data_IF_571499240576
#
_entry.id   IF_571499240576
#
_cell.length_a   1.000
_cell.length_b   1.000
_cell.length_c   1.000
_cell.angle_alpha   90.00
_cell.angle_beta   90.00
_cell.angle_gamma   90.00
#
_symmetry.space_group_name_H-M   'P 1'
#
loop_
_entity.id
_entity.type
_entity.pdbx_description
1 polymer ?
#
# COMPACT_ATOMS: atom_id res chain seq x y z
N UNK A 1 4.22 -3.48 21.80
CA UNK A 1 3.30 -4.40 22.16
C UNK A 1 1.95 -3.65 22.62
N UNK A 2 1.77 -3.17 23.91
CA UNK A 2 0.89 -2.08 24.31
C UNK A 2 -0.27 -2.06 23.52
N UNK A 3 -0.41 -1.36 22.10
CA UNK A 3 -0.78 -0.32 21.19
C UNK A 3 -0.66 -1.52 20.00
N UNK A 4 0.02 -2.78 19.89
CA UNK A 4 0.16 -3.43 18.88
C UNK A 4 -1.52 -4.53 18.54
N UNK A 5 -1.73 -4.33 19.82
CA UNK A 5 -3.04 -5.18 19.25
C UNK A 5 -4.28 -4.47 18.88
N UNK A 6 -4.26 -3.18 18.32
CA UNK A 6 -5.41 -2.39 17.98
C UNK A 6 -5.20 -2.12 16.42
N UNK A 7 -4.06 -3.25 15.87
CA UNK A 7 -3.80 -3.30 14.36
C UNK A 7 -5.19 -4.97 14.02
N UNK A 8 -5.27 -5.44 15.50
CA UNK A 8 -6.35 -6.57 14.83
C UNK A 8 -7.62 -6.17 14.05
N UNK A 9 -7.77 -4.67 14.73
CA UNK A 9 -9.50 -4.34 14.33
C UNK A 9 -9.62 -4.01 12.44
N UNK A 10 -8.37 -3.71 12.22
CA UNK A 10 -8.48 -3.84 10.46
C UNK A 10 -8.70 -5.13 9.74
N UNK A 11 -8.91 -6.30 10.66
CA UNK A 11 -8.80 -7.38 9.89
C UNK A 11 -10.20 -7.96 10.48
N UNK A 12 -11.03 -7.22 11.62
CA UNK A 12 -12.02 -7.44 11.95
C UNK A 12 -13.31 -7.18 11.42
N UNK A 13 -14.32 -7.44 10.63
CA UNK A 13 -15.54 -7.37 10.08
C UNK A 13 -16.27 -6.01 11.20
N UNK A 14 -16.14 -6.06 12.24
CA UNK A 14 -17.01 -5.33 13.26
C UNK A 14 -16.36 -3.87 13.75
N UNK A 15 -15.13 -4.64 13.68
CA UNK A 15 -14.05 -3.53 13.49
C UNK A 15 -13.89 -2.32 12.49
N UNK A 16 -12.83 -2.76 11.49
CA UNK A 16 -12.84 -1.27 10.75
C UNK A 16 -12.63 -2.10 9.03
N UNK A 17 -12.96 -3.30 8.81
CA UNK A 17 -12.77 -4.45 7.88
C UNK A 17 -14.22 -4.32 6.78
N UNK A 18 -14.04 -3.81 5.46
CA UNK A 18 -15.39 -4.36 5.01
C UNK A 18 -14.99 -4.56 3.59
N UNK A 19 -16.01 -5.04 3.09
CA UNK A 19 -16.09 -5.55 1.57
C UNK A 19 -15.20 -5.10 0.28
N UNK A 20 -15.10 -3.54 0.71
CA UNK A 20 -14.11 -2.49 0.10
C UNK A 20 -13.47 -1.93 0.44
N UNK A 21 -13.15 -2.21 1.43
CA UNK A 21 -11.66 -1.58 1.95
C UNK A 21 -11.93 -0.65 4.11
N UNK A 22 -11.25 -0.05 4.25
CA UNK A 22 -11.21 0.38 5.77
C UNK A 22 -11.96 1.18 6.08
N UNK A 23 -12.98 0.91 6.67
CA UNK A 23 -14.03 2.05 7.54
C UNK A 23 -13.16 3.40 8.78
N UNK A 24 -13.95 4.50 7.91
CA UNK A 24 -13.45 5.45 8.94
C UNK A 24 -13.58 5.55 10.30
N UNK A 25 -14.73 4.70 10.60
CA UNK A 25 -15.16 3.99 12.04
C UNK A 25 -15.23 3.03 12.18
N UNK A 26 -15.08 2.45 13.64
CA UNK A 26 -15.24 1.10 13.87
C UNK A 26 -17.27 0.62 13.74
N UNK A 27 -17.03 -0.37 12.85
CA UNK A 27 -18.61 -0.79 12.16
C UNK A 27 -19.37 -1.58 13.53
N UNK A 28 -19.08 -2.01 14.71
CA UNK A 28 -19.56 -1.68 15.78
C UNK A 28 -20.27 -0.73 16.64
N UNK A 29 -19.99 0.52 16.10
CA UNK A 29 -20.42 1.87 16.91
C UNK A 29 -21.57 1.68 17.04
N UNK A 30 -22.75 2.37 17.77
CA UNK A 30 -23.93 2.53 17.37
C UNK A 30 -23.90 3.70 16.39
N UNK A 31 -23.28 4.67 16.28
CA UNK A 31 -23.31 5.75 15.21
C UNK A 31 -22.63 5.55 14.23
N UNK A 32 -22.22 4.69 13.80
CA UNK A 32 -22.09 3.60 12.54
C UNK A 32 -22.72 4.30 11.36
N UNK A 33 -22.39 5.07 10.53
CA UNK A 33 -23.25 5.38 9.28
C UNK A 33 -24.78 5.86 9.49
N UNK A 34 -25.14 6.83 10.81
CA UNK A 34 -26.11 7.06 11.27
C UNK A 34 -26.49 8.57 10.87
N UNK A 35 -25.45 9.42 10.37
CA UNK A 35 -25.16 11.00 9.85
C UNK A 35 -26.19 11.06 8.43
N UNK A 36 -26.16 9.98 7.52
CA UNK A 36 -26.89 10.29 6.37
C UNK A 36 -25.72 10.14 5.26
N UNK A 37 -26.48 10.18 3.61
CA UNK A 37 -25.41 10.47 2.59
C UNK A 37 -25.82 12.05 2.59
N UNK A 38 -24.39 12.30 2.18
CA UNK A 38 -24.16 13.64 1.87
C UNK A 38 -24.10 15.23 2.48
N UNK A 39 -23.39 14.41 4.13
CA UNK A 39 -23.04 15.42 4.79
C UNK A 39 -21.76 14.34 5.07
N UNK A 40 -20.34 15.30 5.54
CA UNK A 40 -19.14 14.62 5.09
C UNK A 40 -18.88 13.35 6.39
N UNK A 41 -19.13 12.03 5.70
CA UNK A 41 -19.52 11.02 6.16
C UNK A 41 -17.75 10.09 6.43
N UNK A 42 -17.69 11.15 7.83
CA UNK A 42 -16.48 10.32 8.33
C UNK A 42 -16.80 9.49 9.72
N UNK A 43 -18.22 8.98 9.62
CA UNK A 43 -19.07 8.01 10.67
C UNK A 43 -18.74 7.13 9.68
N UNK A 44 -18.19 6.49 8.93
CA UNK A 44 -18.21 4.89 8.68
C UNK A 44 -17.57 4.67 6.76
N UNK A 45 -17.90 5.80 6.09
CA UNK A 45 -17.50 5.65 4.68
C UNK A 45 -16.18 5.48 4.80
N UNK A 46 -15.81 4.41 3.63
CA UNK A 46 -14.40 4.71 3.18
C UNK A 46 -13.99 5.42 2.21
N UNK A 47 -12.84 5.86 2.77
CA UNK A 47 -12.24 7.41 2.34
C UNK A 47 -10.70 6.71 1.90
N UNK A 48 -10.65 6.76 0.66
CA UNK A 48 -9.44 6.68 0.31
C UNK A 48 -7.91 7.33 0.78
N UNK A 49 -8.49 8.85 1.17
CA UNK A 49 -7.44 9.38 1.93
C UNK A 49 -6.96 8.72 3.25
N UNK A 50 -7.76 8.23 4.41
CA UNK A 50 -7.22 7.73 5.11
C UNK A 50 -7.23 6.13 5.18
N UNK A 51 -7.81 5.65 4.02
CA UNK A 51 -6.80 4.38 4.06
C UNK A 51 -5.59 4.32 3.27
N UNK A 52 -4.74 5.76 2.34
CA UNK A 52 -3.75 5.90 1.99
C UNK A 52 -2.57 6.15 3.57
N UNK A 53 -3.45 6.89 5.00
CA UNK A 53 -2.80 6.73 5.98
C UNK A 53 -2.28 5.76 6.87
N UNK A 54 -3.89 5.10 7.29
CA UNK A 54 -3.69 3.72 7.69
C UNK A 54 -2.63 2.62 7.04
N UNK A 55 -2.31 2.33 5.58
CA UNK A 55 -1.64 2.04 4.87
C UNK A 55 -0.05 2.67 4.92
N UNK A 56 -0.16 3.53 4.97
CA UNK A 56 1.61 4.00 5.55
C UNK A 56 1.87 3.56 6.79
N UNK A 57 1.21 3.43 7.57
CA UNK A 57 1.32 3.38 8.89
C UNK A 57 1.49 1.93 9.09
N UNK A 58 0.44 0.88 8.47
CA UNK A 58 0.55 -0.06 8.31
C UNK A 58 2.24 -0.71 8.21
N UNK A 59 2.67 0.15 6.53
CA UNK A 59 3.90 -0.62 6.29
C UNK A 59 4.80 -0.16 7.14
N UNK A 60 4.65 0.93 7.71
CA UNK A 60 6.16 1.66 8.77
C UNK A 60 5.77 0.93 10.53
N UNK A 61 4.97 0.32 10.71
CA UNK A 61 4.73 -0.97 11.84
C UNK A 61 5.20 -2.12 11.66
N UNK A 62 5.02 -2.22 10.20
CA UNK A 62 5.98 -3.99 9.88
C UNK A 62 6.79 -3.68 9.53
N UNK A 63 7.41 -2.45 9.10
CA UNK A 63 8.91 -2.04 8.38
C UNK A 63 9.92 -2.11 9.89
N UNK A 64 9.36 -1.08 11.05
CA UNK A 64 10.35 -0.72 12.05
C UNK A 64 10.08 -1.72 13.03
N UNK A 65 8.97 -1.99 13.24
CA UNK A 65 8.74 -3.02 15.07
C UNK A 65 8.66 -3.81 14.86
N UNK A 66 9.71 -5.04 15.61
CA UNK A 66 8.88 -6.55 15.87
C UNK A 66 7.55 -6.55 16.31
N UNK A 67 6.62 -7.21 15.35
CA UNK A 67 5.01 -7.45 15.51
C UNK A 67 4.94 -8.94 14.85
N UNK A 68 4.04 -9.42 15.28
CA UNK A 68 3.28 -10.73 14.83
C UNK A 68 1.36 -10.81 14.68
N UNK A 69 1.36 -9.23 14.39
CA UNK A 69 -0.01 -9.31 14.22
C UNK A 69 -0.57 -8.90 12.36
N UNK A 70 0.16 -7.95 12.18
CA UNK A 70 0.41 -8.15 10.66
C UNK A 70 1.04 -8.74 9.93
N UNK A 71 0.63 -9.14 8.38
CA UNK A 71 1.55 -10.22 7.50
C UNK A 71 1.34 -9.01 6.48
N UNK A 72 2.24 -9.61 5.42
CA UNK A 72 2.22 -9.17 4.09
C UNK A 72 0.63 -9.38 3.42
N UNK A 73 0.12 -10.47 3.54
CA UNK A 73 -1.00 -11.04 3.13
C UNK A 73 -2.53 -9.86 3.52
N UNK A 74 -2.25 -9.00 4.50
CA UNK A 74 -3.07 -8.52 5.26
C UNK A 74 -2.79 -6.73 4.11
N UNK A 75 -1.40 -6.35 4.34
CA UNK A 75 -1.49 -5.42 3.91
C UNK A 75 -1.86 -5.46 1.89
N UNK A 76 -1.21 -6.23 1.41
CA UNK A 76 -1.41 -6.40 -0.09
C UNK A 76 -3.08 -6.90 -0.47
N UNK A 77 -3.90 -7.22 0.54
CA UNK A 77 -5.32 -7.02 0.52
C UNK A 77 -6.08 -5.66 0.32
N UNK A 78 -5.54 -4.74 1.47
CA UNK A 78 -5.90 -3.66 1.59
C UNK A 78 -5.80 -2.93 0.21
N UNK A 79 -4.22 -3.00 0.05
CA UNK A 79 -3.70 -2.11 -1.48
C UNK A 79 -4.75 -2.76 -2.76
N UNK A 80 -5.15 -4.06 -2.88
CA UNK A 80 -6.06 -4.74 -3.56
C UNK A 80 -7.17 -3.82 -3.88
N UNK A 81 -8.11 -3.95 -2.40
CA UNK A 81 -9.15 -3.31 -1.91
C UNK A 81 -8.94 -1.66 -2.75
N UNK A 82 -8.09 -1.15 -2.40
CA UNK A 82 -7.81 0.52 -2.89
C UNK A 82 -8.12 0.42 -4.32
N UNK A 83 -7.19 -0.35 -5.29
CA UNK A 83 -7.43 -0.32 -6.38
C UNK A 83 -8.57 -0.91 -6.78
N UNK A 84 -9.14 -2.04 -6.71
CA UNK A 84 -10.58 -2.49 -7.02
C UNK A 84 -11.50 -1.24 -7.06
N UNK A 85 -11.38 -1.16 -5.65
CA UNK A 85 -12.57 0.60 -5.41
C UNK A 85 -13.08 1.69 -6.41
N UNK A 86 -11.56 1.89 -7.16
CA UNK A 86 -11.19 3.08 -8.26
C UNK A 86 -12.20 2.95 -9.09
N UNK A 87 -13.61 2.72 -9.31
CA UNK A 87 -14.25 2.20 -10.23
C UNK A 87 -15.80 3.02 -10.01
N UNK A 88 -16.76 3.53 -10.85
CA UNK A 88 -17.50 3.64 -11.12
C UNK A 88 -18.18 3.72 -12.39
N UNK A 89 -19.97 2.82 -11.95
CA UNK A 89 -20.46 2.26 -13.02
C UNK A 89 -19.95 1.65 -14.12
N UNK A 90 -18.81 0.44 -13.39
CA UNK A 90 -17.75 0.04 -14.56
C UNK A 90 -16.95 0.48 -15.55
N UNK A 91 -16.48 1.79 -15.29
CA UNK A 91 -15.11 2.88 -15.33
C UNK A 91 -14.55 3.31 -14.60
N UNK A 92 -12.91 3.35 -14.86
CA UNK A 92 -12.04 3.85 -13.92
C UNK A 92 -12.53 5.18 -13.14
N UNK A 93 -12.45 5.69 -11.69
CA UNK A 93 -13.14 6.48 -11.64
C UNK A 93 -12.33 6.92 -10.20
N UNK A 94 -12.05 7.91 -10.04
CA UNK A 94 -10.80 8.63 -8.68
C UNK A 94 -11.73 9.16 -7.97
N UNK A 95 -12.81 9.06 -6.96
CA UNK A 95 -13.88 9.71 -6.01
C UNK A 95 -13.47 10.30 -4.51
N UNK A 96 -14.15 11.01 -3.97
CA UNK A 96 -13.95 10.71 -2.51
C UNK A 96 -13.80 9.90 -1.56
N UNK A 97 -15.14 9.57 -1.23
CA UNK A 97 -15.46 8.30 -0.36
C UNK A 97 -16.35 7.58 -1.41
N UNK A 98 -16.61 6.27 -0.13
CA UNK A 98 -17.43 5.70 -1.32
C UNK A 98 -18.55 4.30 0.00
N UNK A 99 -19.19 4.09 -0.27
CA UNK A 99 -20.22 2.83 0.66
C UNK A 99 -19.28 1.79 0.58
N UNK A 100 -19.12 1.61 1.85
CA UNK A 100 -18.28 0.30 2.32
C UNK A 100 -18.55 -1.49 1.88
N UNK A 101 -20.13 -1.36 1.85
CA UNK A 101 -20.46 -2.70 1.64
C UNK A 101 -21.28 -2.66 -0.10
N UNK A 102 -21.51 -1.75 -0.59
CA UNK A 102 -21.48 -1.76 -1.92
C UNK A 102 -20.15 -1.18 -3.13
N UNK A 103 -19.34 -0.67 -2.88
CA UNK A 103 -18.58 0.28 -3.33
C UNK A 103 -18.90 1.11 -4.17
N UNK A 104 -20.07 1.62 -3.57
CA UNK A 104 -20.65 2.51 -4.63
C UNK A 104 -20.33 4.53 -4.40
N UNK A 105 -19.87 5.23 -5.00
CA UNK A 105 -19.00 6.47 -4.87
C UNK A 105 -20.77 7.33 -4.27
N UNK A 106 -20.37 7.65 -3.02
CA UNK A 106 -21.35 8.34 -2.39
C UNK A 106 -21.70 9.82 -2.89
N UNK A 107 -20.87 10.34 -3.70
CA UNK A 107 -20.73 11.50 -4.32
C UNK A 107 -20.25 11.68 -5.78
N UNK A 108 -20.64 10.31 -6.00
CA UNK A 108 -19.53 10.04 -7.52
C UNK A 108 -20.42 10.90 -8.58
N UNK A 109 -21.30 11.10 -8.92
CA UNK A 109 -22.15 12.42 -9.62
C UNK A 109 -21.90 13.55 -9.57
N UNK A 110 -20.77 14.52 -8.37
CA UNK A 110 -20.97 15.69 -7.96
C UNK A 110 -19.62 15.94 -8.18
N UNK A 111 -19.68 16.73 -9.60
CA UNK A 111 -18.00 17.27 -10.01
C UNK A 111 -16.96 17.77 -9.59
N UNK A 112 -17.28 18.08 -7.88
CA UNK A 112 -15.99 18.55 -6.99
C UNK A 112 -15.61 17.14 -6.26
N UNK A 113 -16.49 15.88 -6.54
CA UNK A 113 -15.88 15.05 -5.75
C UNK A 113 -15.54 13.88 -7.06
N UNK A 114 -15.28 14.11 -8.47
CA UNK A 114 -14.56 13.50 -9.34
C UNK A 114 -13.49 14.01 -9.12
N UNK A 115 -12.28 12.86 -9.88
CA UNK A 115 -10.89 13.39 -10.31
C UNK A 115 -10.32 13.77 -8.68
N UNK A 116 -10.78 13.50 -7.39
CA UNK A 116 -10.31 13.66 -6.48
C UNK A 116 -8.91 13.26 -6.29
N UNK A 117 -7.69 14.00 -5.70
CA UNK A 117 -6.48 13.52 -5.67
C UNK A 117 -5.54 12.47 -4.41
N UNK A 118 -5.85 11.36 -5.12
CA UNK A 118 -5.25 10.19 -3.72
C UNK A 118 -3.87 10.42 -4.41
N UNK A 119 -2.43 11.03 -4.51
CA UNK A 119 -1.28 10.89 -5.08
C UNK A 119 -0.57 9.97 -4.07
N UNK A 120 -0.63 9.51 -3.06
CA UNK A 120 -0.34 9.20 -1.54
C UNK A 120 -0.20 7.53 -1.99
N UNK A 121 -1.29 7.35 -3.23
CA UNK A 121 -1.27 5.51 -3.35
C UNK A 121 0.10 5.56 -4.25
N UNK A 122 0.93 6.07 -4.96
CA UNK A 122 1.85 5.95 -5.77
C UNK A 122 3.08 5.87 -4.83
N UNK A 123 2.70 6.51 -3.80
CA UNK A 123 4.26 6.45 -2.42
C UNK A 123 3.98 5.20 -2.07
N UNK A 124 2.39 4.74 -1.58
CA UNK A 124 2.18 3.03 -1.29
C UNK A 124 2.97 2.55 -1.83
N UNK A 125 2.71 2.49 -3.25
CA UNK A 125 3.19 1.88 -4.47
C UNK A 125 4.79 1.00 -3.70
N UNK A 126 5.42 2.36 -4.16
CA UNK A 126 7.11 2.52 -3.93
C UNK A 126 7.54 2.24 -2.60
N UNK A 127 6.98 2.51 -1.96
CA UNK A 127 7.45 2.18 0.17
C UNK A 127 6.77 1.66 0.56
N UNK A 128 5.46 0.94 0.07
CA UNK A 128 5.16 -0.34 0.80
C UNK A 128 5.17 -1.66 -0.23
N UNK A 129 4.50 -1.52 -1.06
CA UNK A 129 4.81 -3.08 -1.77
C UNK A 129 5.85 -3.01 -2.50
N UNK A 130 6.78 -2.42 -2.91
CA UNK A 130 7.94 -2.65 -3.32
C UNK A 130 8.62 -2.31 -2.26
N UNK A 131 8.51 -1.11 -1.90
CA UNK A 131 9.40 -1.43 -0.21
C UNK A 131 10.40 -1.05 -0.02
N UNK A 132 10.64 0.30 -1.26
CA UNK A 132 12.18 1.14 -1.02
C UNK A 132 11.85 1.79 0.43
N UNK A 133 12.54 1.56 1.38
CA UNK A 133 12.89 2.54 2.61
C UNK A 133 13.56 3.69 2.59
N UNK A 134 12.91 5.09 2.65
CA UNK A 134 13.89 5.99 2.80
C UNK A 134 14.83 6.26 4.02
N UNK A 135 16.11 6.47 3.84
CA UNK A 135 17.19 6.41 4.81
C UNK A 135 17.82 8.34 4.59
N UNK A 136 18.47 8.37 5.90
CA UNK A 136 19.38 9.48 5.39
C UNK A 136 20.78 9.00 5.30
N UNK A 137 21.21 8.03 5.23
CA UNK A 137 22.77 7.40 4.65
C UNK A 137 22.85 6.83 3.28
N UNK A 138 24.02 6.58 2.84
CA UNK A 138 24.09 5.77 2.03
C UNK A 138 23.86 5.00 1.69
N UNK A 139 22.88 4.00 2.28
CA UNK A 139 21.87 2.77 2.32
C UNK A 139 21.13 2.56 1.36
N UNK A 140 20.99 1.69 1.10
CA UNK A 140 19.81 1.61 0.16
C UNK A 140 19.11 0.10 0.97
N UNK A 141 17.62 0.05 1.08
CA UNK A 141 16.84 -0.57 2.13
C UNK A 141 15.33 -1.18 1.13
N UNK A 142 14.96 -2.46 0.93
CA UNK A 142 13.91 -2.72 0.75
C UNK A 142 13.38 -3.75 0.58
N UNK A 143 11.93 -3.54 1.46
CA UNK A 143 11.51 -4.71 1.97
C UNK A 143 10.11 -4.70 1.26
N UNK A 144 9.49 -5.36 -0.06
CA UNK A 144 8.34 -5.81 -0.16
C UNK A 144 7.57 -6.67 0.64
N UNK A 145 6.32 -5.62 0.33
CA UNK A 145 5.09 -6.13 1.25
C UNK A 145 3.80 -7.05 0.54
N UNK A 146 4.98 -7.91 -0.38
CA UNK A 146 4.56 -8.78 -1.75
C UNK A 146 4.46 -10.27 -0.70
N UNK A 147 3.19 -10.83 -0.95
CA UNK A 147 3.34 -12.20 -0.80
C UNK A 147 3.66 -13.15 -2.06
N UNK A 148 4.85 -13.98 -1.60
CA UNK A 148 5.44 -14.75 -2.42
C UNK A 148 5.11 -15.62 -3.18
N UNK A 149 3.56 -15.69 -3.45
CA UNK A 149 2.77 -16.15 -4.15
C UNK A 149 1.97 -15.21 -5.27
N UNK A 150 2.11 -14.22 -5.05
CA UNK A 150 1.01 -12.89 -5.62
C UNK A 150 1.74 -12.63 -7.24
N UNK A 151 2.82 -11.74 -6.61
CA UNK A 151 3.67 -11.75 -7.85
C UNK A 151 4.76 -12.53 -8.14
N UNK A 152 4.95 -12.72 -9.75
CA UNK A 152 6.16 -13.44 -10.62
C UNK A 152 7.09 -12.59 -10.93
N UNK A 153 6.63 -11.13 -10.78
CA UNK A 153 7.38 -10.35 -11.50
C UNK A 153 7.31 -8.78 -11.36
N UNK A 154 7.68 -7.82 -10.45
CA UNK A 154 7.69 -6.58 -10.93
C UNK A 154 9.22 -5.61 -11.15
N UNK A 155 9.47 -4.50 -11.82
CA UNK A 155 9.93 -3.22 -11.96
C UNK A 155 9.42 -2.07 -11.60
N UNK A 156 10.15 -1.54 -10.35
CA UNK A 156 10.43 -0.36 -10.68
C UNK A 156 11.94 0.34 -10.85
N UNK A 157 11.19 1.21 -12.00
CA UNK A 157 12.83 1.46 -12.93
C UNK A 157 12.69 2.73 -12.97
N UNK A 158 13.73 3.70 -12.46
CA UNK A 158 14.51 4.97 -13.00
C UNK A 158 14.10 5.82 -12.03
N UNK A 159 13.76 5.46 -10.50
CA UNK A 159 13.81 6.27 -9.76
C UNK A 159 14.78 7.12 -8.80
N UNK A 160 14.85 8.41 -8.90
CA UNK A 160 16.32 9.77 -8.92
C UNK A 160 15.87 9.56 -7.16
N UNK A 161 16.92 8.48 -6.43
CA UNK A 161 17.23 8.75 -5.35
C UNK A 161 18.96 8.99 -4.69
N UNK A 162 18.78 10.17 -3.47
CA UNK A 162 20.22 10.84 -3.13
C UNK A 162 21.04 10.81 -4.67
N UNK A 163 20.51 11.27 -5.58
CA UNK A 163 21.17 11.82 -6.60
C UNK A 163 21.72 10.75 -7.49
N UNK A 164 21.24 9.76 -7.44
CA UNK A 164 21.60 7.89 -8.25
C UNK A 164 20.14 8.03 -8.66
N UNK A 165 20.50 7.13 -9.97
CA UNK A 165 19.17 6.07 -10.46
C UNK A 165 19.13 4.98 -9.64
N UNK A 166 17.67 4.95 -9.26
CA UNK A 166 17.89 3.16 -8.89
C UNK A 166 16.19 2.52 -9.96
N UNK A 167 17.12 0.96 -10.04
CA UNK A 167 16.64 0.22 -10.43
C UNK A 167 16.05 -0.85 -9.56
N UNK A 168 14.63 -1.54 -8.61
CA UNK A 168 14.23 -2.31 -7.97
C UNK A 168 13.68 -2.88 -9.09
N UNK A 169 13.76 -4.30 -9.11
CA UNK A 169 12.75 -5.71 -9.69
C UNK A 169 12.86 -6.65 -9.03
N UNK A 170 12.13 -7.42 -9.23
CA UNK A 170 11.95 -9.08 -8.97
C UNK A 170 11.63 -9.64 -10.23
N UNK A 171 12.21 -10.82 -10.29
CA UNK A 171 12.13 -11.90 -11.30
C UNK A 171 12.22 -13.39 -10.95
N UNK A 172 11.01 -13.57 -10.31
CA UNK A 172 11.08 -14.89 -9.77
C UNK A 172 11.90 -16.10 -10.01
N UNK A 173 11.78 -16.08 -11.93
CA UNK A 173 12.50 -17.30 -12.34
C UNK A 173 13.62 -16.88 -13.15
N UNK A 174 13.83 -15.34 -13.58
CA UNK A 174 14.69 -14.51 -14.34
C UNK A 174 14.19 -14.61 -15.85
N UNK A 175 13.45 -14.97 -15.94
CA UNK A 175 12.86 -15.25 -17.36
C UNK A 175 12.37 -13.91 -17.72
N UNK A 176 12.23 -12.61 -17.23
CA UNK A 176 11.11 -11.56 -17.31
C UNK A 176 11.94 -10.67 -17.79
N UNK A 177 13.31 -10.15 -17.18
CA UNK A 177 14.18 -8.90 -17.51
C UNK A 177 15.39 -9.45 -18.10
N UNK A 178 15.98 -10.63 -17.43
CA UNK A 178 17.08 -11.69 -18.48
C UNK A 178 18.04 -10.96 -17.39
N UNK A 179 17.88 -10.46 -16.49
CA UNK A 179 19.15 -9.44 -14.80
C UNK A 179 19.61 -10.49 -14.23
N UNK A 180 18.83 -11.90 -14.47
CA UNK A 180 19.01 -13.10 -13.27
C UNK A 180 17.75 -12.93 -12.41
N UNK A 181 17.28 -13.76 -11.58
CA UNK A 181 16.31 -14.33 -11.00
C UNK A 181 16.52 -13.71 -9.51
N UNK A 182 15.50 -13.46 -8.78
CA UNK A 182 15.68 -13.01 -7.21
C UNK A 182 14.86 -11.36 -7.14
N UNK A 183 15.20 -10.91 -6.27
CA UNK A 183 15.31 -9.40 -6.17
C UNK A 183 16.36 -9.19 -6.27
N UNK A 184 16.27 -7.89 -6.70
CA UNK A 184 17.70 -6.81 -7.36
C UNK A 184 17.65 -5.82 -7.40
N UNK A 185 18.47 -5.31 -6.97
CA UNK A 185 18.44 -3.28 -7.06
C UNK A 185 20.36 -3.63 -7.81
N UNK A 186 19.72 -1.94 -8.35
CA UNK A 186 20.63 -1.72 -9.22
C UNK A 186 20.76 -0.21 -8.93
N UNK A 187 21.98 0.27 -9.12
CA UNK A 187 22.52 1.95 -8.86
C UNK A 187 23.12 2.42 -10.36
N UNK A 188 22.69 3.03 -10.61
CA UNK A 188 23.22 3.65 -12.10
C UNK A 188 23.67 2.91 -13.22
N UNK A 189 22.96 1.94 -13.07
CA UNK A 189 22.94 0.41 -13.72
C UNK A 189 23.67 -0.50 -13.39
N UNK A 190 24.43 -0.34 -12.63
CA UNK A 190 25.10 -1.32 -11.73
C UNK A 190 23.81 -2.17 -10.60
N UNK A 191 24.37 -3.41 -10.35
CA UNK A 191 24.17 -4.20 -9.34
C UNK A 191 24.80 -3.75 -7.95
N UNK A 192 23.57 -3.47 -7.42
CA UNK A 192 24.29 -2.82 -5.78
C UNK A 192 23.83 -4.12 -4.91
N UNK A 193 22.91 -5.13 -4.86
CA UNK A 193 22.15 -6.65 -4.45
C UNK A 193 21.43 -6.90 -4.85
N UNK A 194 21.44 -8.17 -3.87
CA UNK A 194 20.40 -9.38 -4.68
C UNK A 194 19.77 -10.16 -3.22
N UNK A 195 18.78 -10.88 -3.73
CA UNK A 195 17.99 -12.22 -2.84
C UNK A 195 17.31 -12.90 -3.33
N UNK A 196 17.56 -14.07 -3.57
CA UNK A 196 16.81 -15.00 -4.40
C UNK A 196 15.22 -15.06 -4.24
N UNK A 197 14.74 -14.41 -2.93
CA UNK A 197 13.43 -14.27 -2.74
C UNK A 197 12.65 -12.95 -2.09
N UNK A 198 11.65 -12.74 -2.11
CA UNK A 198 11.06 -10.92 -1.53
C UNK A 198 11.22 -11.24 0.04
N UNK A 199 12.21 -10.55 -0.14
CA UNK A 199 12.80 -10.46 1.60
C UNK A 199 13.22 -9.08 1.65
N UNK A 200 13.27 -8.66 2.95
CA UNK A 200 14.38 -7.42 3.27
C UNK A 200 15.59 -7.59 2.57
N UNK A 201 15.89 -6.26 2.21
CA UNK A 201 17.19 -6.37 1.44
C UNK A 201 17.72 -5.22 1.72
N UNK A 202 18.91 -5.02 2.35
CA UNK A 202 19.73 -4.33 2.97
C UNK A 202 21.43 -4.24 1.82
N UNK A 203 21.16 -3.09 1.26
CA UNK A 203 22.73 -2.59 0.01
C UNK A 203 23.81 -1.67 1.30
N UNK A 204 24.39 -1.86 1.98
CA UNK A 204 25.42 -0.82 2.62
C UNK A 204 26.37 -0.07 1.39
N UNK A 205 26.53 1.10 1.74
CA UNK A 205 27.65 2.07 1.20
C UNK A 205 27.18 2.14 -0.51
N UNK A 206 25.99 1.86 -0.61
CA UNK A 206 25.60 1.49 -2.32
C UNK A 206 25.21 2.78 -2.88
N UNK A 207 25.10 3.98 -2.26
CA UNK A 207 24.95 4.70 -3.28
C UNK A 207 26.49 6.12 -3.19
N UNK A 208 27.73 5.64 -2.94
CA UNK A 208 29.24 5.93 -2.79
C UNK A 208 30.12 6.04 -3.57
#
# INVERSE_FOLDING_TARGET
KKYEVAWKEIMDEKGFSAPYGLTTAERRHPEFRTRGVGKCEWDGAIWPFASAQTLTAMANFMNNYPQTVLFDSVYFRQMELYVESQYHRGRPYIGEYLDEVTGYWLKGDQERSRYYNHSTFNDLMITGLIGLRPRLDDTIEVNPLIPADKWDWFCLDNVLYHGHNLTILWDKNGDRYHCGKGLRVFVDGKEAGHADTLTRLVCENALK
#
